data_IF_685663084707
#
_entry.id   IF_685663084707
#
_cell.length_a   1.000
_cell.length_b   1.000
_cell.length_c   1.000
_cell.angle_alpha   90.00
_cell.angle_beta   90.00
_cell.angle_gamma   90.00
#
_symmetry.space_group_name_H-M   'P 1'
#
loop_
_entity.id
_entity.type
_entity.pdbx_description
1 polymer ?
#
# COMPACT_ATOMS: atom_id res chain seq x y z
N UNK A 1 8.35 16.33 -20.43
CA UNK A 1 7.86 15.29 -19.79
C UNK A 1 8.30 14.13 -19.64
N UNK A 2 9.03 13.74 -18.01
CA UNK A 2 9.65 12.65 -18.13
C UNK A 2 8.47 11.35 -18.59
N UNK A 3 9.40 10.30 -19.86
CA UNK A 3 8.46 8.88 -19.50
C UNK A 3 8.82 8.24 -18.49
N UNK A 4 8.13 7.76 -17.66
CA UNK A 4 7.89 7.01 -16.96
C UNK A 4 7.49 5.17 -16.48
N UNK A 5 7.57 4.40 -16.23
CA UNK A 5 6.76 3.51 -16.35
C UNK A 5 5.91 3.13 -15.47
N UNK A 6 4.78 2.41 -15.21
CA UNK A 6 3.55 2.31 -14.26
C UNK A 6 4.75 1.99 -12.74
N UNK A 7 5.32 1.59 -12.50
CA UNK A 7 5.95 0.99 -11.36
C UNK A 7 6.99 2.56 -10.88
N UNK A 8 7.34 3.22 -11.98
CA UNK A 8 8.43 4.00 -11.45
C UNK A 8 7.50 5.33 -11.14
N UNK A 9 6.39 5.40 -12.02
CA UNK A 9 5.42 6.57 -11.33
C UNK A 9 5.00 6.57 -9.81
N UNK A 10 4.57 5.43 -9.76
CA UNK A 10 3.89 4.99 -8.13
C UNK A 10 5.40 5.00 -7.51
N UNK A 11 6.39 4.79 -7.68
CA UNK A 11 7.34 5.08 -6.18
C UNK A 11 8.10 6.54 -6.65
N UNK A 12 8.40 7.32 -7.44
CA UNK A 12 8.32 8.56 -7.30
C UNK A 12 7.03 9.48 -6.84
N UNK A 13 6.05 8.58 -6.88
CA UNK A 13 5.00 9.46 -6.34
C UNK A 13 5.14 9.43 -4.91
N UNK A 14 5.41 8.20 -4.15
CA UNK A 14 5.91 7.94 -2.35
C UNK A 14 7.03 8.72 -2.11
N UNK A 15 8.06 8.66 -3.53
CA UNK A 15 9.50 9.69 -2.90
C UNK A 15 9.56 10.75 -2.94
N UNK A 16 8.28 11.48 -3.84
CA UNK A 16 7.95 13.04 -3.40
C UNK A 16 7.41 13.55 -2.33
N UNK A 17 6.28 12.50 -1.98
CA UNK A 17 5.31 12.73 -0.67
C UNK A 17 6.46 12.50 0.87
N UNK A 18 7.41 11.19 0.35
CA UNK A 18 8.20 11.18 1.39
C UNK A 18 9.23 12.49 2.05
N UNK A 19 9.51 13.31 0.70
CA UNK A 19 10.48 14.04 0.76
C UNK A 19 9.46 15.54 1.86
N UNK A 20 8.29 15.86 1.55
CA UNK A 20 7.74 16.59 1.98
C UNK A 20 6.80 16.33 3.64
N UNK A 21 6.71 15.19 4.07
CA UNK A 21 5.98 14.69 4.83
C UNK A 21 7.08 13.25 5.56
N UNK A 22 7.49 13.91 6.92
CA UNK A 22 8.26 13.02 7.89
C UNK A 22 7.73 11.87 8.37
N UNK A 23 6.37 11.99 8.15
CA UNK A 23 5.58 10.83 9.03
C UNK A 23 5.02 9.62 8.15
N UNK A 24 5.44 10.27 6.79
CA UNK A 24 5.41 8.86 5.71
C UNK A 24 6.93 7.91 5.59
N UNK A 25 6.58 6.78 6.17
CA UNK A 25 6.84 4.99 5.97
C UNK A 25 6.61 4.21 5.60
N UNK A 26 7.28 3.30 4.47
CA UNK A 26 7.42 2.80 3.67
C UNK A 26 8.17 1.15 4.53
N UNK A 27 6.88 0.30 4.34
CA UNK A 27 7.69 -1.25 5.21
C UNK A 27 7.08 -2.73 4.56
N UNK A 28 7.56 -3.60 4.68
CA UNK A 28 6.37 -4.86 4.31
C UNK A 28 7.77 -5.81 3.65
N UNK A 29 7.71 -7.06 3.69
CA UNK A 29 8.65 -8.01 2.97
C UNK A 29 9.37 -7.91 1.99
N UNK A 30 10.61 -7.49 2.04
CA UNK A 30 11.19 -7.19 1.07
C UNK A 30 11.75 -6.28 0.67
N UNK A 31 10.69 -5.14 1.01
CA UNK A 31 10.58 -3.72 0.84
C UNK A 31 12.25 -2.49 0.39
N UNK A 32 13.18 -3.43 1.64
CA UNK A 32 14.30 -2.42 1.62
C UNK A 32 15.42 -3.24 -0.03
N UNK A 33 14.92 -4.08 -0.28
CA UNK A 33 15.24 -4.74 -2.08
C UNK A 33 14.97 -4.23 -3.11
N UNK A 34 13.69 -4.33 -3.02
CA UNK A 34 12.53 -4.03 -4.17
C UNK A 34 12.37 -2.53 -4.13
N UNK A 35 12.65 -1.26 -2.64
CA UNK A 35 12.87 -0.32 -2.91
C UNK A 35 14.14 0.29 -2.75
N UNK A 36 15.14 -0.06 -2.81
CA UNK A 36 16.46 0.01 -2.42
C UNK A 36 16.75 1.81 -2.80
N UNK A 37 16.23 2.39 -4.08
CA UNK A 37 16.38 4.08 -4.44
C UNK A 37 15.86 4.23 -3.19
N UNK A 38 14.34 4.28 -2.56
CA UNK A 38 13.69 5.03 -1.47
C UNK A 38 14.41 4.82 -0.26
N UNK A 39 15.15 3.61 -0.09
CA UNK A 39 16.07 3.59 0.93
C UNK A 39 17.29 3.92 0.79
N UNK A 40 17.70 4.55 -0.10
CA UNK A 40 19.07 5.02 -0.23
C UNK A 40 18.93 6.58 0.19
N UNK A 41 17.67 6.67 -0.77
CA UNK A 41 17.50 8.39 -0.31
C UNK A 41 16.62 8.91 1.18
N UNK A 42 16.32 7.76 1.92
CA UNK A 42 15.58 7.87 3.26
C UNK A 42 15.89 7.12 4.38
N UNK A 43 16.88 6.40 4.46
CA UNK A 43 17.55 5.60 5.18
C UNK A 43 16.80 4.26 5.91
N UNK A 44 17.05 3.61 6.52
CA UNK A 44 16.58 2.34 7.14
C UNK A 44 15.09 2.75 8.22
N UNK A 45 15.49 3.68 8.82
CA UNK A 45 14.29 4.17 9.60
C UNK A 45 12.74 4.50 8.76
N UNK A 46 13.20 5.08 7.94
CA UNK A 46 11.80 4.61 6.84
C UNK A 46 11.07 3.91 5.70
N UNK A 47 12.06 3.22 5.53
CA UNK A 47 12.14 2.14 4.55
C UNK A 47 12.66 0.92 4.75
N UNK A 48 11.87 0.08 5.34
CA UNK A 48 11.99 -0.65 6.76
C UNK A 48 11.70 -2.11 5.66
N UNK A 49 12.18 -3.33 6.20
CA UNK A 49 11.88 -4.70 5.95
C UNK A 49 11.12 -5.67 7.15
N UNK A 50 10.49 -6.64 6.72
CA UNK A 50 9.60 -6.94 8.08
C UNK A 50 9.85 -9.02 7.31
N UNK A 51 9.61 -9.77 8.60
CA UNK A 51 9.24 -10.71 7.84
C UNK A 51 7.80 -10.99 7.41
N UNK A 52 7.67 -12.03 6.90
CA UNK A 52 6.80 -12.81 6.05
C UNK A 52 5.44 -12.99 7.19
N UNK A 53 4.71 -12.13 7.01
CA UNK A 53 3.73 -12.51 7.99
C UNK A 53 2.77 -11.07 8.17
N UNK A 54 1.68 -11.35 7.40
CA UNK A 54 0.77 -10.23 6.51
C UNK A 54 0.06 -9.25 7.66
N UNK A 55 -0.58 -10.65 8.42
CA UNK A 55 -1.20 -9.76 9.40
C UNK A 55 -0.26 -9.06 10.82
N UNK A 56 0.59 -9.36 10.41
CA UNK A 56 1.24 -8.90 11.95
C UNK A 56 2.06 -7.23 11.33
N UNK A 57 2.27 -7.55 9.73
CA UNK A 57 2.98 -6.04 9.44
C UNK A 57 1.59 -4.98 9.02
N UNK A 58 0.58 -5.83 8.66
CA UNK A 58 -0.49 -4.89 8.17
C UNK A 58 -1.37 -4.18 9.24
N UNK A 59 -1.09 -5.02 10.60
CA UNK A 59 -1.67 -4.83 11.83
C UNK A 59 -0.79 -3.67 12.44
N UNK A 60 0.28 -3.71 12.25
CA UNK A 60 1.63 -2.92 12.61
C UNK A 60 1.42 -1.32 12.06
N UNK A 61 0.82 -1.36 10.10
CA UNK A 61 0.79 -0.27 9.61
C UNK A 61 -0.63 0.67 10.44
N UNK A 62 -1.68 -0.65 10.74
CA UNK A 62 -2.81 0.71 11.24
C UNK A 62 -2.24 1.02 12.56
N UNK A 63 -1.71 0.43 13.31
CA UNK A 63 -1.40 0.84 14.99
C UNK A 63 -0.45 2.24 14.46
N UNK A 64 0.41 2.49 13.56
CA UNK A 64 1.46 3.13 12.87
C UNK A 64 0.40 4.35 12.51
N UNK A 65 -0.54 4.02 11.80
CA UNK A 65 -1.39 4.98 11.63
C UNK A 65 -2.06 6.08 12.60
N UNK A 66 -2.25 5.06 13.91
CA UNK A 66 -3.14 5.62 14.95
C UNK A 66 -2.08 6.54 15.93
N UNK A 67 -0.69 6.03 16.06
CA UNK A 67 0.15 6.96 16.67
C UNK A 67 0.49 7.86 15.69
N UNK A 68 -0.08 8.59 14.51
CA UNK A 68 -0.06 9.87 13.58
C UNK A 68 0.91 9.65 12.58
N UNK A 69 1.60 8.47 12.54
CA UNK A 69 2.10 7.91 11.19
C UNK A 69 1.40 7.85 9.92
N UNK A 70 1.94 7.89 8.65
CA UNK A 70 1.47 7.86 7.18
C UNK A 70 2.04 6.75 6.49
N UNK A 71 1.59 5.77 7.20
CA UNK A 71 2.16 4.30 6.73
C UNK A 71 1.97 3.62 4.81
N UNK A 72 2.96 3.45 4.37
CA UNK A 72 2.63 2.43 3.09
C UNK A 72 3.76 1.62 3.26
N UNK A 73 2.20 0.67 3.32
CA UNK A 73 2.33 -1.38 3.34
C UNK A 73 2.86 -1.69 2.47
N UNK A 74 3.46 -2.51 2.14
CA UNK A 74 3.44 -3.21 1.03
C UNK A 74 3.84 -4.84 1.01
N UNK A 75 2.51 -5.20 0.32
CA UNK A 75 1.80 -6.81 0.56
C UNK A 75 1.90 -7.50 -0.25
N UNK A 76 2.88 -8.69 -0.24
CA UNK A 76 2.94 -9.48 -2.05
C UNK A 76 2.57 -10.39 -1.49
N UNK A 77 1.54 -10.98 -2.39
CA UNK A 77 0.88 -10.31 -2.92
C UNK A 77 -0.39 -10.58 -2.97
N UNK A 78 -1.78 -9.77 -3.92
CA UNK A 78 -3.02 -9.85 -3.29
C UNK A 78 -3.51 -11.14 -2.98
N UNK A 79 -3.50 -12.19 -2.84
CA UNK A 79 -3.73 -13.36 -2.57
C UNK A 79 -3.66 -13.68 -0.86
N UNK A 80 -2.72 -13.23 -0.20
CA UNK A 80 -2.15 -13.00 1.04
C UNK A 80 -3.11 -11.68 1.69
N UNK A 81 -3.71 -10.92 1.08
CA UNK A 81 -4.82 -9.97 1.95
C UNK A 81 -5.85 -11.14 2.47
N UNK A 82 -6.22 -12.41 2.22
CA UNK A 82 -6.52 -13.26 3.28
C UNK A 82 -6.07 -13.54 4.65
N UNK A 83 -5.03 -13.07 4.09
CA UNK A 83 -4.21 -13.56 5.88
C UNK A 83 -4.15 -12.32 6.83
N UNK A 84 -4.74 -10.69 6.06
CA UNK A 84 -4.21 -9.59 6.77
C UNK A 84 -5.67 -9.39 7.02
N UNK A 85 -6.94 -10.08 6.88
CA UNK A 85 -8.11 -9.40 6.06
C UNK A 85 -8.63 -8.90 7.84
N UNK A 86 -8.27 -9.63 9.10
CA UNK A 86 -8.96 -8.81 10.37
C UNK A 86 -8.09 -7.25 10.82
N UNK A 87 -7.54 -7.41 10.36
CA UNK A 87 -6.16 -5.94 10.37
C UNK A 87 -7.52 -4.96 9.51
N UNK A 88 -7.64 -5.29 8.32
CA UNK A 88 -8.11 -4.48 7.01
C UNK A 88 -9.39 -4.33 7.44
N UNK A 89 -10.04 -5.39 7.92
CA UNK A 89 -11.84 -5.34 7.77
C UNK A 89 -11.91 -4.83 9.18
N UNK A 90 -11.72 -5.58 10.18
CA UNK A 90 -12.11 -5.05 11.79
C UNK A 90 -10.95 -3.88 12.57
N UNK A 91 -10.21 -3.59 11.73
CA UNK A 91 -9.72 -2.62 12.64
C UNK A 91 -9.57 -1.40 11.58
N UNK A 92 -8.85 -1.39 10.37
CA UNK A 92 -8.38 -0.23 9.44
C UNK A 92 -10.16 0.41 9.01
N UNK A 93 -10.86 -0.55 8.60
CA UNK A 93 -12.37 0.11 7.77
C UNK A 93 -13.14 0.67 8.77
N UNK A 94 -12.54 0.49 10.53
CA UNK A 94 -14.21 0.50 10.74
C UNK A 94 -13.60 1.37 12.30
N UNK A 95 -12.13 1.79 12.58
CA UNK A 95 -11.40 2.40 13.41
C UNK A 95 -12.10 4.19 13.48
N UNK A 96 -12.06 4.66 12.58
CA UNK A 96 -12.71 5.99 12.08
C UNK A 96 -14.10 5.39 13.60
N UNK A 97 -15.40 5.06 13.07
CA UNK A 97 -16.48 4.44 13.33
C UNK A 97 -16.66 4.29 15.22
N UNK A 98 -15.50 3.40 15.19
CA UNK A 98 -15.38 2.76 16.52
C UNK A 98 -15.13 3.98 17.48
N UNK A 99 -14.60 4.64 17.31
CA UNK A 99 -13.66 6.03 17.90
C UNK A 99 -14.73 6.74 18.26
N UNK A 100 -15.85 7.21 17.38
CA UNK A 100 -16.35 8.13 16.99
C UNK A 100 -15.76 9.07 16.78
N UNK A 101 -15.10 8.87 15.36
CA UNK A 101 -14.07 10.05 14.58
C UNK A 101 -12.84 10.99 15.89
N UNK A 102 -12.34 9.90 16.59
CA UNK A 102 -11.42 10.44 17.36
C UNK A 102 -9.97 10.24 16.58
N UNK A 103 -9.85 8.61 16.25
CA UNK A 103 -9.29 8.40 15.42
C UNK A 103 -9.29 8.19 13.92
N UNK A 104 -8.32 8.37 13.12
CA UNK A 104 -7.67 8.21 11.65
C UNK A 104 -7.15 6.84 11.64
N UNK A 105 -7.07 6.43 10.34
CA UNK A 105 -6.33 5.05 9.80
C UNK A 105 -5.68 5.61 8.48
N UNK A 106 -4.83 6.77 8.13
CA UNK A 106 -4.36 6.90 6.90
C UNK A 106 -3.08 5.96 6.67
N UNK A 107 -3.56 5.18 6.25
CA UNK A 107 -2.88 3.69 5.83
C UNK A 107 -3.23 3.14 3.99
N UNK A 108 -1.91 3.48 3.32
CA UNK A 108 -1.89 2.77 2.27
C UNK A 108 -1.40 1.58 2.39
N UNK A 109 -2.32 0.76 1.81
CA UNK A 109 -1.85 -0.79 1.46
C UNK A 109 -1.35 -1.01 -0.53
N UNK A 110 0.00 -1.12 -0.64
CA UNK A 110 0.26 -1.52 -1.74
C UNK A 110 0.36 -2.78 -2.24
N UNK A 111 -0.36 -3.21 -3.02
CA UNK A 111 -0.87 -4.73 -3.33
C UNK A 111 -0.37 -5.10 -4.80
N UNK A 112 0.72 -5.51 -5.41
CA UNK A 112 0.57 -6.72 -6.32
C UNK A 112 -0.21 -7.47 -6.80
N UNK A 113 -1.24 -7.43 -8.26
CA UNK A 113 -2.41 -8.45 -8.47
C UNK A 113 -2.30 -8.92 -9.84
N UNK A 114 -3.03 -9.66 -9.79
CA UNK A 114 -3.09 -9.93 -11.39
C UNK A 114 -2.29 -11.51 -11.89
N UNK A 115 -2.64 -12.13 -13.26
CA UNK A 115 -2.37 -12.76 -13.71
C UNK A 115 -1.38 -12.57 -14.99
N UNK A 116 -0.46 -13.67 -15.44
CA UNK A 116 0.08 -13.58 -16.61
C UNK A 116 1.83 -13.73 -16.57
N UNK A 117 2.45 -14.25 -14.94
CA UNK A 117 3.42 -14.70 -14.86
C UNK A 117 3.72 -16.08 -14.64
N UNK A 118 2.54 -16.44 -14.64
CA UNK A 118 2.98 -18.21 -14.53
C UNK A 118 3.16 -18.54 -13.05
N UNK A 119 2.93 -17.45 -11.86
CA UNK A 119 2.64 -17.90 -11.12
C UNK A 119 2.31 -18.67 -9.75
N UNK A 120 0.77 -19.16 -10.81
CA UNK A 120 0.23 -20.23 -10.25
C UNK A 120 -0.87 -19.58 -9.02
N UNK A 121 -1.90 -20.40 -8.81
CA UNK A 121 -3.44 -19.96 -8.41
C UNK A 121 -3.26 -19.34 -6.94
N UNK A 122 -2.32 -19.35 -6.30
CA UNK A 122 -2.05 -18.30 -5.12
C UNK A 122 -1.01 -16.82 -5.27
N UNK A 123 -0.70 -16.92 -6.69
CA UNK A 123 0.37 -15.25 -6.74
C UNK A 123 -0.68 -14.57 -7.94
N UNK A 124 -1.72 -15.02 -8.31
CA UNK A 124 -2.02 -14.54 -9.63
C UNK A 124 -3.71 -13.56 -9.54
N UNK A 125 -4.34 -14.07 -8.55
CA UNK A 125 -5.80 -13.39 -8.21
C UNK A 125 -5.43 -11.47 -7.84
N UNK A 126 -6.94 -11.68 -8.38
CA UNK A 126 -7.25 -10.05 -8.58
C UNK A 126 -8.44 -10.32 -6.93
N UNK A 127 -8.46 -9.73 -5.77
CA UNK A 127 -8.97 -9.59 -5.22
C UNK A 127 -9.94 -8.31 -4.82
N UNK A 128 -9.50 -7.63 -5.48
CA UNK A 128 -9.93 -5.76 -5.51
C UNK A 128 -11.86 -6.00 -5.05
N UNK A 129 -12.22 -6.55 -5.82
CA UNK A 129 -13.37 -7.18 -5.29
C UNK A 129 -14.10 -7.12 -3.77
N UNK A 130 -13.51 -7.82 -3.73
CA UNK A 130 -13.62 -8.49 -2.28
C UNK A 130 -13.70 -7.11 -1.06
N UNK A 131 -12.54 -6.16 -1.80
CA UNK A 131 -12.19 -5.71 -0.82
C UNK A 131 -13.04 -3.98 -0.82
N UNK A 132 -13.88 -3.85 -2.05
CA UNK A 132 -14.76 -3.17 -2.51
C UNK A 132 -15.74 -3.16 -2.26
N UNK A 133 -16.14 -4.48 -1.36
CA UNK A 133 -17.35 -4.61 -0.75
C UNK A 133 -17.68 -4.26 0.71
N UNK A 134 -16.46 -3.94 1.22
CA UNK A 134 -15.90 -3.48 2.69
C UNK A 134 -16.43 -2.04 2.50
N UNK A 135 -17.33 -1.34 3.37
CA UNK A 135 -17.30 -0.01 3.85
C UNK A 135 -16.53 0.46 4.23
N UNK A 136 -15.61 1.62 4.66
CA UNK A 136 -14.83 2.32 5.00
C UNK A 136 -13.24 1.94 4.86
N UNK A 137 -13.60 1.17 3.25
CA UNK A 137 -12.07 1.30 2.75
C UNK A 137 -12.12 1.70 1.51
N UNK A 138 -10.71 2.62 0.77
CA UNK A 138 -11.07 3.18 -0.11
C UNK A 138 -10.03 1.96 -1.44
N UNK A 139 -10.75 1.19 -2.62
CA UNK A 139 -10.24 0.48 -3.32
C UNK A 139 -9.70 1.29 -4.80
N UNK A 140 -8.62 1.35 -5.18
CA UNK A 140 -7.98 1.57 -6.23
C UNK A 140 -7.04 1.05 -7.03
N UNK A 141 -7.60 0.74 -8.59
CA UNK A 141 -6.76 0.08 -9.47
C UNK A 141 -6.27 0.62 -10.53
N UNK A 142 -5.56 1.88 -11.09
CA UNK A 142 -4.99 2.11 -11.63
C UNK A 142 -4.77 1.42 -12.97
N UNK A 143 -4.60 1.83 -14.56
CA UNK A 143 -4.34 1.44 -15.75
C UNK A 143 -3.41 1.97 -16.26
N UNK A 144 -2.56 2.97 -15.91
CA UNK A 144 -2.04 4.23 -16.69
C UNK A 144 -0.74 4.44 -15.64
N UNK A 145 0.20 4.99 -15.82
CA UNK A 145 1.23 5.46 -15.27
C UNK A 145 1.02 6.99 -14.57
N UNK A 146 0.10 7.45 -15.52
CA UNK A 146 -0.53 8.98 -15.18
C UNK A 146 -1.27 8.94 -13.75
N UNK A 147 -2.14 7.81 -14.25
CA UNK A 147 -3.01 7.50 -13.10
C UNK A 147 -2.32 6.83 -11.98
N UNK A 148 -1.60 5.90 -12.02
CA UNK A 148 -1.01 5.41 -11.14
C UNK A 148 -0.20 6.52 -9.82
N UNK A 149 0.76 7.35 -10.66
CA UNK A 149 1.45 8.49 -9.69
C UNK A 149 0.51 9.28 -9.14
N UNK A 150 -0.75 10.00 -10.25
CA UNK A 150 -1.81 10.75 -9.41
C UNK A 150 -2.57 10.18 -7.94
N UNK A 151 -2.79 8.81 -8.54
CA UNK A 151 -4.07 8.23 -7.18
C UNK A 151 -2.74 8.09 -5.93
N UNK A 152 -1.50 7.45 -6.50
CA UNK A 152 -0.64 7.47 -5.30
C UNK A 152 -0.75 8.63 -4.31
N UNK A 153 -0.31 9.81 -4.92
CA UNK A 153 -0.42 10.94 -4.10
C UNK A 153 -1.27 11.41 -3.81
N UNK A 154 -2.51 11.60 -3.95
CA UNK A 154 -3.96 11.38 -3.46
C UNK A 154 -4.20 10.61 -2.36
N UNK A 155 -3.72 9.30 -2.39
CA UNK A 155 -3.71 8.21 -1.44
C UNK A 155 -2.71 8.65 -0.15
N UNK A 156 -2.02 9.02 -0.29
CA UNK A 156 -0.89 9.66 0.32
C UNK A 156 -1.45 10.40 1.49
N UNK A 157 -2.14 11.61 0.86
CA UNK A 157 -3.02 12.80 1.49
C UNK A 157 -4.53 12.08 2.22
N UNK A 158 -4.89 11.42 1.59
CA UNK A 158 -6.31 10.63 2.13
C UNK A 158 -6.26 10.05 3.82
N UNK A 159 -7.15 10.65 4.36
CA UNK A 159 -7.05 10.26 5.77
C UNK A 159 -7.72 8.38 6.36
N UNK A 160 -8.42 7.74 5.38
CA UNK A 160 -8.59 6.90 5.49
C UNK A 160 -7.92 6.09 4.96
N UNK A 161 -8.32 4.70 5.47
CA UNK A 161 -7.62 3.33 4.23
C UNK A 161 -7.64 3.57 3.37
N UNK A 162 -6.53 3.12 2.23
CA UNK A 162 -6.70 2.86 0.61
C UNK A 162 -5.78 1.53 0.34
N UNK A 163 -6.38 1.16 -0.63
CA UNK A 163 -5.69 -0.10 -0.84
C UNK A 163 -5.74 -0.10 -1.99
N UNK A 164 -4.52 -0.06 -2.76
CA UNK A 164 -4.31 0.50 -4.13
C UNK A 164 -3.13 -0.96 -5.01
N UNK A 165 -3.94 -1.25 -5.87
CA UNK A 165 -4.05 -2.34 -6.49
C UNK A 165 -3.10 -2.06 -7.94
N UNK A 166 -2.07 -2.77 -8.46
CA UNK A 166 -1.35 -2.89 -8.98
C UNK A 166 -1.19 -4.45 -9.70
N UNK A 167 -1.46 -3.75 -10.92
CA UNK A 167 -1.51 -4.92 -11.82
C UNK A 167 -0.26 -5.50 -12.51
N UNK A 168 0.42 -6.89 -12.16
CA UNK A 168 1.86 -7.14 -12.08
C UNK A 168 2.34 -7.09 -13.58
N UNK A 169 1.39 -6.90 -14.89
CA UNK A 169 1.41 -6.90 -16.15
C UNK A 169 2.10 -5.35 -16.87
N UNK A 170 1.67 -4.81 -15.73
CA UNK A 170 1.74 -3.32 -16.42
C UNK A 170 3.10 -2.42 -15.77
N UNK A 171 3.24 -3.01 -14.75
CA UNK A 171 4.77 -2.65 -14.10
C UNK A 171 5.56 -1.74 -14.69
N UNK A 172 5.99 -2.20 -15.92
CA UNK A 172 7.01 -1.97 -16.78
C UNK A 172 6.29 -1.52 -17.78
N UNK A 173 5.17 -0.72 -18.24
CA UNK A 173 4.42 -0.62 -18.81
C UNK A 173 4.59 0.92 -18.82
#
# INVERSE_FOLDING_TARGET
>A
MRSMSFSEAVDDAIGQAMAEDDRIILFGEDVPLLRRGLLVRFGPRRVLGTPISESAFVGAGVAAAMAGLRPVVELYMADFLSVAMDALLNHAAKLEVFSGGQWASPLVVRIPSGGGYGDGGQHEQSLWGWMAHVPGLVVLAPSTPADAGGLMLGSLQHEGPVLFFEHKLLSES
#
